data_IF_876676224907
#
_entry.id   IF_876676224907
#
_cell.length_a   1.000
_cell.length_b   1.000
_cell.length_c   1.000
_cell.angle_alpha   90.00
_cell.angle_beta   90.00
_cell.angle_gamma   90.00
#
_symmetry.space_group_name_H-M   'P 1'
#
loop_
_entity.id
_entity.type
_entity.pdbx_description
1 polymer ?
#
# COMPACT_ATOMS: atom_id res chain seq x y z
N UNK A 1 62.15 -12.76 35.30
CA UNK A 1 62.28 -13.85 34.24
C UNK A 1 61.24 -14.74 34.17
N UNK A 2 60.58 -14.75 33.21
CA UNK A 2 59.95 -15.57 33.06
C UNK A 2 60.61 -16.86 32.10
N UNK A 3 60.28 -17.98 32.80
CA UNK A 3 60.23 -18.96 31.89
C UNK A 3 60.25 -19.07 30.51
N UNK A 4 61.00 -19.39 29.77
CA UNK A 4 60.58 -19.79 28.19
C UNK A 4 59.91 -21.20 28.17
N UNK A 5 59.06 -21.36 27.58
CA UNK A 5 58.22 -22.89 27.56
C UNK A 5 58.58 -23.27 25.68
N UNK A 6 58.96 -23.78 25.71
CA UNK A 6 59.16 -23.98 23.69
C UNK A 6 58.09 -24.98 23.36
N UNK A 7 57.30 -24.60 22.84
CA UNK A 7 55.98 -25.53 22.56
C UNK A 7 56.77 -26.20 20.58
N UNK A 8 56.60 -27.31 21.09
CA UNK A 8 56.83 -27.91 19.50
C UNK A 8 55.41 -27.89 19.12
N UNK A 9 55.64 -27.41 17.60
CA UNK A 9 54.85 -27.45 16.83
C UNK A 9 54.59 -28.66 15.89
N UNK A 10 53.80 -29.72 15.40
CA UNK A 10 53.89 -30.35 14.39
C UNK A 10 53.40 -29.75 13.01
N UNK A 11 53.84 -30.20 11.84
CA UNK A 11 53.55 -29.40 10.66
C UNK A 11 51.53 -29.50 10.51
N UNK A 12 50.86 -30.11 11.00
CA UNK A 12 50.01 -30.55 10.88
C UNK A 12 49.23 -29.17 11.89
N UNK A 13 50.24 -28.27 12.94
CA UNK A 13 49.07 -27.59 13.77
C UNK A 13 49.71 -25.69 13.05
N UNK A 14 50.57 -26.00 12.40
CA UNK A 14 51.11 -24.56 12.24
C UNK A 14 50.19 -23.68 11.84
N UNK A 15 48.79 -24.03 10.38
CA UNK A 15 47.92 -22.83 10.45
C UNK A 15 47.06 -22.63 11.76
N UNK A 16 46.74 -23.83 12.83
CA UNK A 16 46.10 -23.30 13.55
C UNK A 16 47.04 -21.98 14.73
N UNK A 17 48.27 -22.53 14.95
CA UNK A 17 48.82 -21.50 15.41
C UNK A 17 49.06 -19.54 14.71
N UNK A 18 49.04 -19.75 13.65
CA UNK A 18 48.81 -18.75 12.49
C UNK A 18 47.36 -18.18 12.67
N UNK A 19 47.17 -19.02 12.88
CA UNK A 19 45.29 -18.17 13.13
C UNK A 19 45.23 -17.63 14.39
N UNK A 20 45.89 -18.30 15.55
CA UNK A 20 45.91 -17.76 16.95
C UNK A 20 46.97 -16.51 17.00
N UNK A 21 47.87 -16.52 16.30
CA UNK A 21 48.95 -15.05 16.06
C UNK A 21 47.56 -13.91 15.57
N UNK A 22 47.28 -14.28 14.69
CA UNK A 22 46.04 -12.87 13.99
C UNK A 22 45.37 -12.95 15.09
N UNK A 23 45.18 -13.39 15.65
CA UNK A 23 43.58 -13.08 16.96
C UNK A 23 44.26 -12.83 18.03
N UNK A 24 45.64 -13.09 18.97
CA UNK A 24 46.21 -12.21 19.36
C UNK A 24 47.04 -10.81 19.22
N UNK A 25 47.12 -10.61 17.71
CA UNK A 25 48.02 -9.19 17.08
C UNK A 25 46.52 -8.46 17.39
N UNK A 26 45.34 -8.74 17.02
CA UNK A 26 43.75 -7.95 16.64
C UNK A 26 44.05 -7.16 18.26
N UNK A 27 44.04 -8.47 19.56
CA UNK A 27 44.31 -7.62 20.83
C UNK A 27 45.11 -6.61 20.76
N UNK A 28 45.98 -6.28 20.32
CA UNK A 28 46.99 -5.43 20.11
C UNK A 28 48.23 -6.11 20.91
N UNK A 29 48.66 -7.35 21.29
CA UNK A 29 49.58 -8.15 21.81
C UNK A 29 50.30 -8.49 20.56
N UNK A 30 52.49 -8.27 20.65
CA UNK A 30 53.15 -8.65 19.61
C UNK A 30 53.69 -9.62 19.92
N UNK A 31 53.72 -10.46 18.60
CA UNK A 31 54.04 -11.88 18.77
C UNK A 31 55.60 -12.04 18.31
N UNK A 32 56.58 -12.72 18.89
CA UNK A 32 58.05 -12.30 18.29
C UNK A 32 58.01 -14.37 17.79
N UNK A 33 58.91 -14.68 16.35
CA UNK A 33 59.13 -15.82 16.13
C UNK A 33 57.86 -16.67 15.20
N UNK A 34 57.22 -15.58 14.59
CA UNK A 34 56.28 -16.11 13.57
C UNK A 34 56.61 -17.12 12.94
N UNK A 35 56.29 -18.52 12.78
CA UNK A 35 56.85 -19.85 11.56
C UNK A 35 56.54 -19.40 10.17
N UNK A 36 57.72 -19.19 9.56
CA UNK A 36 57.72 -19.13 7.60
C UNK A 36 56.59 -20.30 7.40
N UNK A 37 55.41 -19.93 7.30
CA UNK A 37 54.92 -21.10 5.94
C UNK A 37 54.97 -20.67 4.64
N UNK A 38 55.71 -21.76 4.13
CA UNK A 38 56.08 -21.85 2.53
C UNK A 38 55.09 -21.44 1.90
N UNK A 39 54.92 -20.71 0.57
CA UNK A 39 54.07 -20.33 -0.19
C UNK A 39 53.22 -21.52 -0.99
N UNK A 40 53.85 -22.49 -1.26
CA UNK A 40 53.59 -23.68 -1.95
C UNK A 40 52.68 -24.30 -0.96
N UNK A 41 52.45 -24.60 0.37
CA UNK A 41 51.75 -25.26 0.89
C UNK A 41 50.16 -24.95 1.29
N UNK A 42 49.87 -23.58 1.52
CA UNK A 42 49.05 -22.96 1.55
C UNK A 42 47.40 -22.33 0.63
N UNK A 43 47.57 -22.80 -0.44
CA UNK A 43 46.25 -22.67 -1.41
C UNK A 43 44.93 -23.19 -0.60
N UNK A 44 43.95 -22.33 -0.28
CA UNK A 44 42.77 -21.82 0.64
C UNK A 44 41.89 -22.61 -0.77
N UNK A 45 41.05 -23.80 -0.39
CA UNK A 45 39.85 -24.10 -1.08
C UNK A 45 38.84 -23.74 -1.55
N UNK A 46 38.17 -23.35 -2.54
CA UNK A 46 37.30 -22.58 -2.91
C UNK A 46 36.08 -23.97 -2.01
N UNK A 47 35.50 -23.62 -1.13
CA UNK A 47 34.04 -24.28 -0.07
C UNK A 47 32.69 -23.80 -0.97
N UNK A 48 31.71 -24.96 -1.24
CA UNK A 48 30.47 -25.15 -1.67
C UNK A 48 29.45 -25.55 -0.92
N UNK A 49 29.11 -25.59 -0.47
CA UNK A 49 27.97 -25.69 0.75
C UNK A 49 26.62 -26.21 -0.33
N UNK A 50 25.69 -27.28 -0.06
CA UNK A 50 24.77 -27.65 -0.94
C UNK A 50 23.99 -28.07 -0.01
N UNK A 51 22.75 -27.09 -0.27
CA UNK A 51 21.36 -27.47 1.08
C UNK A 51 20.59 -28.47 0.23
N UNK A 52 20.19 -29.07 0.84
CA UNK A 52 18.30 -29.68 0.15
C UNK A 52 17.70 -29.95 1.56
N UNK A 53 16.11 -30.17 1.62
CA UNK A 53 15.44 -30.40 2.32
C UNK A 53 14.13 -31.67 2.09
N UNK A 54 13.69 -32.58 2.37
CA UNK A 54 12.79 -33.17 2.63
C UNK A 54 11.74 -33.19 3.39
N UNK A 55 10.41 -33.85 3.86
CA UNK A 55 9.46 -33.57 4.58
C UNK A 55 10.10 -33.51 6.23
N UNK A 56 10.84 -34.26 6.45
CA UNK A 56 11.85 -34.95 8.12
C UNK A 56 12.94 -34.20 8.29
N UNK A 57 13.81 -33.89 7.29
CA UNK A 57 15.04 -33.30 7.74
C UNK A 57 15.80 -32.14 6.38
N UNK A 58 17.01 -31.50 7.06
CA UNK A 58 17.83 -30.50 6.35
C UNK A 58 18.85 -31.53 5.98
N UNK A 59 19.07 -31.09 4.30
CA UNK A 59 20.76 -31.72 4.40
C UNK A 59 21.34 -31.19 3.43
N UNK A 60 23.49 -31.12 4.21
CA UNK A 60 23.96 -30.49 3.70
C UNK A 60 25.11 -31.08 2.97
N UNK A 61 25.49 -31.09 2.41
CA UNK A 61 26.98 -31.28 1.06
C UNK A 61 28.01 -30.18 1.30
N UNK A 62 29.09 -30.33 1.82
CA UNK A 62 29.78 -29.91 1.69
C UNK A 62 31.21 -30.28 0.68
N UNK A 63 31.78 -29.17 -0.25
CA UNK A 63 32.65 -29.50 -1.31
C UNK A 63 33.92 -28.09 -1.05
N UNK A 64 34.80 -28.82 -1.02
CA UNK A 64 36.29 -28.47 -1.44
C UNK A 64 36.86 -28.31 -2.89
N UNK A 65 37.14 -27.52 -3.25
CA UNK A 65 37.81 -27.99 -4.67
C UNK A 65 39.28 -26.92 -4.45
N UNK A 66 39.95 -27.63 -5.10
CA UNK A 66 41.03 -27.27 -5.27
C UNK A 66 42.00 -27.43 -6.76
N UNK A 67 42.65 -26.54 -7.19
CA UNK A 67 42.73 -26.48 -8.54
C UNK A 67 42.13 -26.85 -9.53
N UNK A 68 40.44 -26.34 -9.57
CA UNK A 68 39.52 -27.41 -10.19
C UNK A 68 39.11 -28.26 -10.25
N UNK A 69 39.64 -29.09 -9.21
CA UNK A 69 39.47 -30.37 -8.44
C UNK A 69 38.24 -30.55 -7.50
N UNK A 70 37.16 -31.02 -7.33
CA UNK A 70 36.17 -30.90 -6.57
C UNK A 70 36.35 -32.35 -5.89
N UNK A 71 36.34 -32.16 -4.45
CA UNK A 71 36.39 -33.06 -3.23
C UNK A 71 35.28 -33.05 -2.12
N UNK A 72 34.62 -33.81 -2.20
CA UNK A 72 33.12 -33.75 -1.02
C UNK A 72 33.53 -34.33 0.17
N UNK A 73 33.32 -33.61 1.34
CA UNK A 73 33.81 -33.89 2.63
C UNK A 73 33.01 -34.87 2.97
N UNK A 74 33.62 -36.20 3.42
CA UNK A 74 33.00 -37.28 3.85
C UNK A 74 33.88 -37.74 5.54
N UNK A 75 32.78 -37.88 6.04
CA UNK A 75 33.56 -38.18 7.56
C UNK A 75 33.36 -39.95 7.81
N UNK A 76 34.18 -40.74 8.64
CA UNK A 76 34.06 -42.02 8.85
C UNK A 76 33.36 -42.01 10.13
N UNK A 77 32.86 -43.04 10.75
CA UNK A 77 32.57 -43.73 11.96
C UNK A 77 33.15 -42.54 13.36
N UNK A 78 34.29 -42.37 13.10
CA UNK A 78 34.96 -42.02 13.85
C UNK A 78 34.88 -39.93 14.22
N UNK A 79 33.92 -39.43 12.95
CA UNK A 79 33.94 -38.36 12.32
C UNK A 79 35.27 -37.63 11.80
N UNK A 80 35.78 -38.44 11.39
CA UNK A 80 37.65 -38.29 10.89
C UNK A 80 37.14 -37.84 9.05
N UNK A 81 37.94 -36.84 8.58
CA UNK A 81 37.64 -36.71 7.43
C UNK A 81 37.99 -37.95 6.43
N UNK A 82 37.91 -38.42 5.32
CA UNK A 82 38.04 -39.38 4.61
C UNK A 82 39.15 -38.98 3.60
N UNK A 83 39.66 -39.73 2.78
CA UNK A 83 40.80 -39.39 1.68
C UNK A 83 42.13 -38.14 1.82
N UNK A 84 41.87 -38.22 3.13
CA UNK A 84 43.34 -37.16 3.20
C UNK A 84 44.72 -37.34 3.27
N UNK A 85 44.90 -38.77 2.77
CA UNK A 85 46.15 -39.59 1.75
C UNK A 85 46.41 -38.27 0.19
N UNK A 86 45.82 -38.35 0.01
CA UNK A 86 45.78 -37.13 -1.29
C UNK A 86 46.41 -35.61 -0.76
N UNK A 87 47.57 -35.78 -1.69
CA UNK A 87 48.68 -34.20 -1.03
C UNK A 87 48.18 -33.08 -1.31
N UNK A 88 46.64 -32.96 -2.39
CA UNK A 88 46.11 -32.14 -2.94
C UNK A 88 45.22 -31.16 -1.95
N UNK A 89 44.88 -32.27 -0.85
CA UNK A 89 44.01 -31.88 -0.13
C UNK A 89 44.45 -31.49 1.43
N UNK A 90 43.76 -30.42 1.95
CA UNK A 90 44.61 -29.79 3.55
C UNK A 90 43.72 -29.62 4.72
N UNK A 91 43.78 -30.93 5.33
CA UNK A 91 42.77 -30.99 6.82
C UNK A 91 42.70 -30.06 7.28
N UNK A 92 43.06 -29.05 7.40
CA UNK A 92 42.78 -28.01 8.26
C UNK A 92 41.84 -27.29 7.47
N UNK A 93 41.89 -26.32 6.37
CA UNK A 93 40.37 -26.49 5.75
C UNK A 93 39.59 -26.76 5.51
N UNK A 94 39.33 -27.93 5.37
CA UNK A 94 38.10 -28.94 5.16
C UNK A 94 37.46 -29.14 6.50
N UNK A 95 38.05 -29.11 7.88
CA UNK A 95 37.93 -28.85 9.16
C UNK A 95 37.15 -27.71 9.29
N UNK A 96 37.89 -26.62 9.20
CA UNK A 96 37.45 -25.27 9.24
C UNK A 96 36.28 -24.85 8.61
N UNK A 97 35.73 -26.05 7.16
CA UNK A 97 34.57 -25.65 6.58
C UNK A 97 33.44 -26.14 6.71
N UNK A 98 33.54 -27.53 7.78
CA UNK A 98 32.70 -28.07 8.42
C UNK A 98 32.73 -27.76 9.96
N UNK A 99 33.22 -26.90 10.43
CA UNK A 99 33.12 -26.22 11.79
C UNK A 99 31.88 -26.17 12.01
N UNK A 100 31.02 -24.90 11.16
CA UNK A 100 29.76 -24.34 11.84
C UNK A 100 28.97 -25.39 11.27
N UNK A 101 28.76 -26.42 10.77
CA UNK A 101 27.81 -27.61 11.00
C UNK A 101 28.25 -28.59 11.90
N UNK A 102 29.24 -28.82 12.77
CA UNK A 102 29.84 -29.19 14.03
C UNK A 102 28.47 -29.54 15.09
N UNK A 103 27.98 -30.49 15.76
CA UNK A 103 26.97 -30.34 16.91
C UNK A 103 25.61 -29.86 16.68
N UNK A 104 25.57 -29.66 15.47
CA UNK A 104 24.11 -28.62 14.86
C UNK A 104 23.51 -29.72 13.84
N UNK A 105 24.60 -30.27 12.97
CA UNK A 105 24.25 -31.57 12.01
C UNK A 105 25.01 -33.30 12.66
N UNK A 106 24.33 -33.70 12.18
CA UNK A 106 24.82 -35.43 12.36
C UNK A 106 25.22 -35.67 10.81
N UNK A 107 26.32 -36.32 10.53
CA UNK A 107 26.73 -36.50 9.36
C UNK A 107 26.29 -37.59 8.48
N UNK A 108 25.71 -38.42 8.21
CA UNK A 108 25.06 -39.78 7.75
C UNK A 108 25.34 -39.96 6.25
N UNK A 109 26.06 -40.98 5.69
CA UNK A 109 26.26 -41.79 4.61
C UNK A 109 27.23 -40.61 3.96
N UNK A 110 26.49 -39.51 3.08
CA UNK A 110 27.15 -38.81 2.28
C UNK A 110 26.63 -36.88 2.60
N UNK A 111 25.82 -36.77 3.73
CA UNK A 111 25.28 -35.25 3.74
C UNK A 111 25.37 -35.61 5.29
N UNK A 112 25.75 -33.76 6.06
CA UNK A 112 25.27 -33.30 7.36
C UNK A 112 23.91 -33.40 7.32
N UNK A 113 23.28 -34.18 8.11
CA UNK A 113 21.84 -34.30 8.32
C UNK A 113 21.56 -33.39 9.58
N UNK A 114 20.01 -32.71 9.72
CA UNK A 114 19.39 -32.36 10.71
C UNK A 114 17.99 -32.33 10.80
N UNK A 115 17.12 -32.62 11.96
CA UNK A 115 15.59 -32.65 11.58
C UNK A 115 14.90 -31.13 11.37
N UNK A 116 14.61 -31.77 10.28
CA UNK A 116 13.33 -30.27 9.89
C UNK A 116 12.04 -29.66 11.32
N UNK A 117 12.90 -29.34 12.47
CA UNK A 117 11.93 -28.82 13.09
C UNK A 117 11.92 -27.12 12.66
N UNK A 118 11.11 -26.42 14.12
CA UNK A 118 11.35 -25.20 13.50
C UNK A 118 12.55 -24.64 14.11
N UNK A 119 13.25 -25.11 15.28
CA UNK A 119 13.92 -24.49 16.11
C UNK A 119 15.30 -24.20 15.41
N UNK A 120 15.97 -25.81 14.51
CA UNK A 120 16.62 -26.02 13.41
C UNK A 120 16.59 -24.92 11.91
N UNK A 121 15.24 -24.92 11.53
CA UNK A 121 14.74 -24.01 10.77
C UNK A 121 15.14 -22.99 10.83
N UNK A 122 15.17 -22.08 12.05
CA UNK A 122 15.48 -20.92 12.28
C UNK A 122 16.99 -20.80 12.53
N UNK A 123 18.01 -21.53 13.33
CA UNK A 123 19.15 -22.14 13.35
C UNK A 123 19.46 -21.48 12.17
N UNK A 124 19.49 -22.30 10.91
CA UNK A 124 19.71 -22.99 9.55
C UNK A 124 19.31 -21.12 8.88
N UNK A 125 18.13 -20.81 8.51
CA UNK A 125 18.31 -19.48 7.96
C UNK A 125 18.86 -18.17 8.24
N UNK A 126 18.31 -17.90 9.70
CA UNK A 126 18.99 -16.99 10.33
C UNK A 126 20.55 -16.71 10.68
N UNK A 127 21.15 -17.74 11.90
CA UNK A 127 22.25 -18.02 12.25
C UNK A 127 23.36 -18.40 11.30
N UNK A 128 22.98 -19.52 10.74
CA UNK A 128 23.67 -20.54 9.75
C UNK A 128 24.41 -20.02 8.61
N UNK A 129 23.55 -20.01 7.56
CA UNK A 129 23.72 -19.34 6.27
C UNK A 129 24.26 -18.03 5.99
N UNK A 130 23.98 -16.94 7.14
CA UNK A 130 24.91 -15.64 6.65
C UNK A 130 26.48 -15.92 7.23
N UNK A 131 26.88 -16.84 8.34
CA UNK A 131 28.06 -17.14 8.54
C UNK A 131 28.89 -18.14 7.70
N UNK A 132 28.10 -19.06 6.61
CA UNK A 132 28.74 -19.84 5.59
C UNK A 132 29.00 -19.23 4.48
N UNK A 133 28.09 -17.81 4.24
CA UNK A 133 28.57 -17.07 3.11
C UNK A 133 29.30 -16.46 2.84
N UNK A 134 30.15 -16.12 4.54
CA UNK A 134 31.40 -15.53 4.72
C UNK A 134 32.13 -16.48 4.18
N UNK A 135 32.02 -17.93 4.47
CA UNK A 135 33.47 -18.78 4.26
C UNK A 135 33.21 -19.54 2.56
N UNK A 136 32.26 -19.48 2.37
CA UNK A 136 32.18 -20.51 0.70
C UNK A 136 30.86 -19.54 -0.21
N UNK A 137 31.10 -20.40 -0.98
CA UNK A 137 28.97 -20.17 -1.68
C UNK A 137 28.21 -21.23 -1.28
N UNK A 138 27.19 -20.45 -1.16
CA UNK A 138 25.93 -21.52 -0.82
C UNK A 138 24.79 -21.59 -1.71
N UNK A 139 24.26 -22.95 -1.98
CA UNK A 139 23.10 -23.41 -2.96
C UNK A 139 22.19 -24.09 -2.03
N UNK A 140 21.18 -24.11 -2.55
CA UNK A 140 19.97 -24.72 -1.92
C UNK A 140 18.97 -25.21 -3.04
N UNK A 141 18.63 -26.07 -2.69
CA UNK A 141 17.32 -26.83 -3.72
C UNK A 141 15.87 -25.54 -3.29
N UNK A 142 15.08 -25.73 -4.22
CA UNK A 142 13.79 -25.41 -4.07
C UNK A 142 13.02 -25.72 -2.90
N UNK A 143 12.51 -27.27 -2.50
CA UNK A 143 12.90 -27.94 -1.11
C UNK A 143 13.39 -27.06 -0.07
N UNK A 144 15.00 -27.10 0.04
CA UNK A 144 15.35 -26.37 1.11
C UNK A 144 14.60 -24.63 1.09
N UNK A 145 14.59 -24.06 -0.23
CA UNK A 145 14.26 -22.06 -0.13
C UNK A 145 12.78 -22.57 0.40
N UNK A 146 12.08 -23.44 0.19
CA UNK A 146 10.51 -23.23 0.18
C UNK A 146 10.40 -23.74 1.85
N UNK A 147 11.49 -24.27 2.44
CA UNK A 147 11.29 -24.76 4.31
C UNK A 147 11.22 -23.29 5.15
N UNK A 148 12.22 -22.38 4.61
CA UNK A 148 12.04 -21.02 5.23
C UNK A 148 10.89 -20.92 5.47
N UNK A 149 11.18 -20.03 7.11
CA UNK A 149 9.72 -19.79 7.99
C UNK A 149 9.67 -18.12 7.37
N UNK A 150 9.06 -17.06 6.72
CA UNK A 150 8.64 -16.15 6.78
C UNK A 150 8.45 -15.54 8.16
N UNK A 151 9.13 -14.85 9.19
CA UNK A 151 8.33 -13.85 10.15
C UNK A 151 7.77 -13.01 9.50
N UNK A 152 8.42 -11.94 9.66
CA UNK A 152 8.52 -10.37 9.26
C UNK A 152 8.70 -10.01 7.93
N UNK A 153 8.28 -10.69 6.86
CA UNK A 153 8.29 -10.05 5.29
C UNK A 153 8.00 -8.49 5.10
N UNK A 154 8.54 -8.35 4.62
CA UNK A 154 8.94 -6.93 3.97
C UNK A 154 7.70 -6.34 2.60
N UNK A 155 7.39 -5.04 2.97
CA UNK A 155 6.28 -4.71 1.79
C UNK A 155 6.55 -3.25 1.80
N UNK A 156 6.11 -2.91 0.68
CA UNK A 156 6.26 -1.38 -0.20
C UNK A 156 5.07 -1.54 -0.95
N UNK A 157 4.62 0.00 -0.48
CA UNK A 157 3.33 0.69 -1.53
C UNK A 157 3.11 1.35 -2.29
N UNK A 158 3.55 1.53 -3.16
CA UNK A 158 3.04 2.40 -4.21
C UNK A 158 2.08 3.61 -4.52
N UNK A 159 1.97 4.38 -4.18
CA UNK A 159 0.86 5.42 -4.96
C UNK A 159 1.08 6.05 -6.27
N UNK A 160 0.47 6.18 -6.73
CA UNK A 160 0.84 7.25 -8.47
C UNK A 160 -0.72 7.64 -9.32
N UNK A 161 -0.50 8.35 -9.67
CA UNK A 161 -1.92 8.26 -10.76
C UNK A 161 -1.53 8.41 -12.12
N UNK A 162 -2.25 8.01 -12.79
CA UNK A 162 -2.44 6.94 -14.08
C UNK A 162 -4.05 8.25 -14.61
N UNK A 163 -4.24 8.82 -15.24
CA UNK A 163 -5.25 9.88 -16.27
C UNK A 163 -6.53 9.87 -15.05
N UNK A 164 -5.45 10.97 -14.09
CA UNK A 164 -6.50 11.10 -12.71
C UNK A 164 -7.18 10.31 -12.08
N UNK A 165 -6.47 9.01 -11.87
CA UNK A 165 -7.12 7.68 -11.17
C UNK A 165 -6.05 6.90 -10.06
N UNK A 166 -5.97 6.88 -9.53
CA UNK A 166 -4.85 5.95 -8.09
C UNK A 166 -4.71 5.07 -8.19
N UNK A 167 -3.73 4.43 -8.69
CA UNK A 167 -3.34 3.21 -8.30
C UNK A 167 -2.18 3.05 -7.06
N UNK A 168 -3.24 1.97 -6.93
CA UNK A 168 -2.09 1.10 -5.25
C UNK A 168 -1.17 0.34 -6.25
N UNK A 169 0.31 -0.01 -5.59
CA UNK A 169 0.38 -1.04 -6.00
C UNK A 169 1.51 -1.74 -4.52
N UNK A 170 1.33 -3.15 -4.45
CA UNK A 170 1.49 -3.62 -3.48
C UNK A 170 3.05 -4.50 -4.01
N UNK A 171 4.40 -4.34 -3.28
CA UNK A 171 5.66 -5.57 -3.53
C UNK A 171 6.10 -6.12 -2.35
N UNK A 172 6.38 -6.90 -2.44
CA UNK A 172 7.22 -7.64 -1.57
C UNK A 172 8.86 -8.47 -2.17
N UNK A 173 9.94 -7.58 -1.37
CA UNK A 173 11.17 -9.00 -1.42
C UNK A 173 10.84 -10.09 -1.35
N UNK A 174 10.00 -10.64 -0.64
CA UNK A 174 10.05 -12.10 0.13
C UNK A 174 8.72 -13.14 -0.64
N UNK A 175 8.23 -12.51 -1.51
CA UNK A 175 7.08 -12.57 -2.18
C UNK A 175 6.98 -12.25 -3.30
N UNK A 176 6.43 -13.20 -4.39
CA UNK A 176 5.68 -12.95 -5.72
C UNK A 176 4.12 -11.79 -5.50
N UNK A 177 3.81 -11.34 -6.69
CA UNK A 177 2.45 -10.83 -6.92
C UNK A 177 1.49 -12.00 -6.38
N UNK A 178 1.77 -13.08 -7.17
CA UNK A 178 0.43 -14.06 -6.83
C UNK A 178 0.61 -14.54 -5.53
N UNK A 179 1.76 -15.10 -5.01
CA UNK A 179 1.96 -14.94 -3.28
C UNK A 179 1.30 -14.14 -2.42
N UNK A 180 1.46 -13.27 -2.94
CA UNK A 180 0.95 -12.07 -1.85
C UNK A 180 -0.72 -12.10 -2.17
N UNK A 181 -1.35 -12.02 -3.40
CA UNK A 181 -2.37 -12.15 -3.38
C UNK A 181 -2.68 -13.37 -2.68
N UNK A 182 -2.06 -14.49 -2.87
CA UNK A 182 -2.97 -15.94 -2.38
C UNK A 182 -3.23 -15.59 -0.78
N UNK A 183 -1.84 -14.97 0.19
CA UNK A 183 -1.79 -14.76 1.24
C UNK A 183 -2.88 -13.73 1.91
N UNK A 184 -3.19 -12.92 0.91
CA UNK A 184 -4.26 -11.73 1.42
C UNK A 184 -5.74 -12.28 1.10
N UNK A 185 -6.31 -12.55 0.24
CA UNK A 185 -7.41 -14.03 0.09
C UNK A 185 -7.48 -14.85 1.07
N UNK A 186 -6.53 -15.57 1.64
CA UNK A 186 -6.73 -16.35 2.47
C UNK A 186 -6.72 -16.08 3.96
N UNK A 187 -6.27 -14.59 4.22
CA UNK A 187 -6.02 -13.84 5.84
C UNK A 187 -7.58 -13.90 6.49
N UNK A 188 -6.89 -14.62 8.05
CA UNK A 188 -8.09 -14.03 8.41
C UNK A 188 -7.41 -14.10 9.89
N UNK A 189 -7.56 -13.05 10.92
CA UNK A 189 -6.32 -12.23 11.89
C UNK A 189 -6.23 -13.02 13.26
N UNK A 190 -7.37 -14.37 13.07
CA UNK A 190 -7.30 -16.05 14.07
C UNK A 190 -6.35 -16.79 13.88
N UNK A 191 -5.67 -16.70 12.51
CA UNK A 191 -5.00 -18.05 11.76
C UNK A 191 -3.04 -17.24 11.54
N UNK A 192 -2.78 -17.81 12.64
CA UNK A 192 -1.30 -16.75 12.48
C UNK A 192 -0.31 -17.79 11.71
N UNK A 193 -0.51 -18.76 10.92
CA UNK A 193 0.23 -19.84 10.15
C UNK A 193 -0.22 -20.05 8.35
N UNK A 194 0.31 -20.20 7.71
CA UNK A 194 0.08 -19.96 5.97
C UNK A 194 1.50 -20.73 5.69
N UNK A 195 0.55 -21.46 4.64
CA UNK A 195 2.04 -22.31 3.96
C UNK A 195 1.07 -21.99 2.18
N UNK A 196 1.74 -21.62 1.37
CA UNK A 196 1.59 -21.27 -0.27
C UNK A 196 1.40 -22.43 -0.83
N UNK A 197 0.36 -22.58 -1.93
CA UNK A 197 1.17 -23.69 -2.55
C UNK A 197 2.30 -23.77 -3.45
N UNK A 198 3.14 -22.88 -3.51
CA UNK A 198 4.45 -22.83 -3.92
C UNK A 198 5.29 -23.28 -2.40
N UNK A 199 4.53 -23.51 -1.53
CA UNK A 199 5.01 -24.42 -0.12
C UNK A 199 6.09 -24.02 0.75
N UNK A 200 5.87 -22.65 0.51
CA UNK A 200 6.76 -21.21 1.22
C UNK A 200 6.03 -21.19 2.72
N UNK A 201 6.21 -20.98 3.83
CA UNK A 201 6.05 -20.87 5.11
C UNK A 201 5.60 -19.52 5.43
N UNK A 202 4.77 -19.27 5.98
CA UNK A 202 4.69 -17.44 6.66
C UNK A 202 3.88 -17.75 7.89
N UNK A 203 4.42 -16.98 9.01
CA UNK A 203 4.09 -16.93 10.36
C UNK A 203 3.73 -15.19 10.31
N UNK A 204 2.44 -15.13 11.00
CA UNK A 204 2.43 -13.93 11.12
C UNK A 204 3.06 -13.79 12.73
N UNK A 205 3.82 -12.50 13.25
CA UNK A 205 3.83 -11.66 14.40
C UNK A 205 2.75 -11.42 15.36
N UNK A 206 2.67 -11.55 16.69
CA UNK A 206 1.77 -11.20 17.22
C UNK A 206 1.55 -9.12 17.41
N UNK A 207 2.86 -9.32 17.39
CA UNK A 207 3.14 -7.36 17.30
C UNK A 207 3.15 -7.07 15.85
N UNK A 208 3.36 -7.82 14.79
CA UNK A 208 3.76 -7.42 13.43
C UNK A 208 2.10 -7.35 12.80
N UNK A 209 1.65 -5.87 13.35
CA UNK A 209 0.31 -5.53 12.18
C UNK A 209 0.37 -5.38 11.14
N UNK A 210 1.36 -5.28 10.26
CA UNK A 210 1.73 -4.74 8.94
C UNK A 210 0.37 -5.10 7.85
N UNK A 211 0.52 -6.39 8.25
CA UNK A 211 -0.37 -7.36 7.01
C UNK A 211 -1.78 -6.75 7.13
N UNK A 212 -1.67 -7.25 8.72
CA UNK A 212 -3.39 -6.73 9.05
C UNK A 212 -3.92 -5.49 8.38
N UNK A 213 -3.15 -4.51 8.65
CA UNK A 213 -3.21 -3.26 8.16
C UNK A 213 -3.12 -3.39 6.33
N UNK A 214 -2.50 -3.83 6.02
CA UNK A 214 -2.70 -4.53 4.38
C UNK A 214 -4.09 -4.80 4.12
N UNK A 215 -4.19 -5.73 5.06
CA UNK A 215 -5.52 -6.43 4.51
C UNK A 215 -6.96 -5.50 4.84
N UNK A 216 -6.65 -4.86 5.96
CA UNK A 216 -7.50 -3.88 6.18
C UNK A 216 -7.65 -2.25 5.06
N UNK A 217 -6.85 -2.12 4.84
CA UNK A 217 -6.77 -1.10 3.79
C UNK A 217 -7.49 -1.75 2.47
N UNK A 218 -7.38 -3.26 2.16
CA UNK A 218 -7.58 -3.61 1.00
C UNK A 218 -8.99 -3.73 1.03
N UNK A 219 -9.63 -4.17 2.29
CA UNK A 219 -10.85 -4.20 2.65
C UNK A 219 -11.95 -3.42 2.15
N UNK A 220 -11.12 -2.28 2.75
CA UNK A 220 -11.76 -0.81 3.34
C UNK A 220 -11.80 -0.04 1.62
N UNK A 221 -10.79 -0.16 0.61
CA UNK A 221 -11.24 0.17 -0.69
C UNK A 221 -11.45 -0.44 -1.87
N UNK A 222 -12.70 -1.95 -0.86
CA UNK A 222 -13.24 -2.53 -1.89
C UNK A 222 -12.77 -3.38 -2.84
N UNK A 223 -11.25 -3.57 -2.97
CA UNK A 223 -10.44 -4.40 -3.84
C UNK A 223 -10.07 -5.94 -3.48
N UNK A 224 -10.51 -6.28 -4.59
CA UNK A 224 -10.16 -8.14 -4.38
C UNK A 224 -8.53 -8.02 -4.39
N UNK A 225 -7.63 -8.98 -3.64
CA UNK A 225 -6.29 -9.25 -3.49
C UNK A 225 -5.40 -8.91 -4.75
N UNK A 226 -5.98 -9.43 -6.38
CA UNK A 226 -5.19 -9.52 -7.29
C UNK A 226 -5.38 -8.06 -7.23
N UNK A 227 -6.33 -7.25 -7.77
CA UNK A 227 -6.39 -5.93 -7.85
C UNK A 227 -5.29 -5.03 -7.23
N UNK A 228 -5.26 -5.42 -5.74
CA UNK A 228 -4.77 -5.18 -5.05
C UNK A 228 -3.11 -4.40 -4.89
N UNK A 229 -2.50 -6.12 -5.25
CA UNK A 229 -1.67 -6.39 -5.66
C UNK A 229 -0.73 -5.81 -6.80
N UNK A 230 -1.81 -5.90 -8.11
CA UNK A 230 -1.39 -5.68 -9.26
C UNK A 230 -1.62 -4.11 -9.62
N UNK A 231 -2.05 -3.40 -8.98
CA UNK A 231 -2.10 -1.99 -9.35
C UNK A 231 -3.53 -1.55 -10.34
N UNK A 232 -4.15 -2.64 -10.15
CA UNK A 232 -5.53 -1.95 -11.59
C UNK A 232 -6.93 -1.41 -10.57
N UNK A 233 -6.71 -0.78 -9.87
CA UNK A 233 -7.96 0.29 -8.99
C UNK A 233 -7.63 1.53 -9.60
N UNK A 234 -8.72 1.64 -10.04
CA UNK A 234 -9.42 2.97 -10.69
C UNK A 234 -10.40 3.69 -9.04
N UNK A 235 -9.27 4.41 -8.30
CA UNK A 235 -9.97 5.04 -7.20
C UNK A 235 -10.31 6.55 -7.67
N UNK A 236 -11.27 6.95 -6.49
CA UNK A 236 -11.60 8.64 -7.05
C UNK A 236 -10.05 8.84 -6.10
N UNK A 237 -9.61 10.14 -6.54
CA UNK A 237 -8.79 11.36 -6.05
C UNK A 237 -8.74 11.39 -4.45
N UNK A 238 -9.67 11.80 -4.06
CA UNK A 238 -9.54 11.61 -2.48
C UNK A 238 -9.88 10.93 -1.35
N UNK A 239 -9.92 9.56 -2.19
CA UNK A 239 -9.10 8.28 -1.75
C UNK A 239 -7.26 8.35 -0.78
N UNK A 240 -6.74 8.84 -2.27
CA UNK A 240 -5.24 9.40 -1.87
C UNK A 240 -4.74 10.21 -0.72
N UNK A 241 -5.90 10.86 -0.82
CA UNK A 241 -5.37 11.55 1.07
C UNK A 241 -5.63 10.68 2.00
N UNK A 242 -6.29 9.85 2.28
CA UNK A 242 -6.90 8.69 3.06
C UNK A 242 -6.10 8.25 3.21
N UNK A 243 -5.39 7.00 2.19
CA UNK A 243 -4.45 5.89 1.46
C UNK A 243 -3.03 6.79 2.47
N UNK A 244 -2.83 7.93 2.09
CA UNK A 244 -1.72 8.58 1.93
C UNK A 244 -1.39 8.84 4.01
N UNK A 245 -2.69 9.27 4.71
CA UNK A 245 -2.48 9.68 5.81
C UNK A 245 -2.56 8.06 6.75
N UNK A 246 -3.12 7.24 6.13
CA UNK A 246 -2.93 5.54 7.05
C UNK A 246 -1.61 5.09 6.36
N UNK A 247 -0.77 5.56 5.73
CA UNK A 247 -0.14 4.26 5.09
C UNK A 247 1.55 5.33 5.39
N UNK A 248 1.02 6.53 5.54
CA UNK A 248 2.48 7.26 6.19
C UNK A 248 2.85 7.20 7.43
N UNK A 249 1.22 6.77 8.49
CA UNK A 249 1.83 6.55 10.04
C UNK A 249 2.02 5.38 10.25
N UNK A 250 3.06 4.80 9.47
CA UNK A 250 3.28 3.18 9.33
C UNK A 250 4.80 2.96 9.61
N UNK A 251 5.57 2.70 10.24
CA UNK A 251 7.01 2.89 10.62
C UNK A 251 7.48 1.39 9.73
N UNK A 252 6.79 0.39 9.39
CA UNK A 252 7.35 -0.95 8.57
C UNK A 252 6.93 -0.93 7.25
N UNK A 253 5.82 0.06 6.60
CA UNK A 253 5.79 0.47 5.05
C UNK A 253 6.31 1.66 4.67
N UNK A 254 6.92 0.43 3.90
CA UNK A 254 7.73 1.96 2.95
C UNK A 254 6.70 2.22 1.55
N UNK A 255 6.04 3.39 1.78
CA UNK A 255 4.85 3.88 1.22
C UNK A 255 6.41 5.03 0.41
N UNK A 256 5.92 4.48 -0.94
CA UNK A 256 6.31 5.94 -2.05
C UNK A 256 5.18 6.51 -2.87
N UNK A 257 5.11 7.84 -2.65
CA UNK A 257 4.15 8.69 -3.44
C UNK A 257 4.51 9.32 -4.38
N UNK A 258 4.12 9.33 -5.46
CA UNK A 258 4.37 10.03 -6.86
C UNK A 258 4.19 11.84 -6.55
N UNK A 259 5.22 12.53 -6.62
CA UNK A 259 5.28 14.28 -6.84
C UNK A 259 3.80 14.53 -6.74
N UNK A 260 2.97 14.07 -7.78
CA UNK A 260 1.72 14.42 -7.86
C UNK A 260 0.92 14.47 -6.95
N UNK A 261 1.02 13.49 -6.39
CA UNK A 261 0.46 13.09 -4.97
C UNK A 261 0.24 14.49 -4.08
N UNK A 262 1.54 14.64 -3.74
CA UNK A 262 2.18 15.26 -2.70
C UNK A 262 1.87 17.22 -3.15
N UNK A 263 2.27 17.07 -4.36
CA UNK A 263 2.07 18.25 -5.31
C UNK A 263 -0.17 18.84 -4.79
N UNK A 264 -0.67 17.28 -4.70
CA UNK A 264 -2.02 17.75 -5.14
C UNK A 264 -2.26 17.95 -3.49
N UNK A 265 -1.82 16.99 -2.91
CA UNK A 265 -2.24 17.46 -0.94
C UNK A 265 -1.73 19.04 -0.75
N UNK A 266 -0.67 19.14 -0.77
CA UNK A 266 -0.10 20.82 -0.86
C UNK A 266 -1.26 21.53 -1.34
N UNK A 267 -1.22 21.46 -3.08
CA UNK A 267 -2.46 22.85 -3.24
C UNK A 267 -3.43 22.58 -2.63
N UNK A 268 -4.13 21.64 -1.74
CA UNK A 268 -5.15 21.32 -0.98
C UNK A 268 -5.28 22.50 -0.03
N UNK A 269 -4.09 22.57 0.46
CA UNK A 269 -4.05 23.08 1.72
C UNK A 269 -3.68 24.84 1.44
N UNK A 270 -3.18 24.98 0.23
CA UNK A 270 -2.48 26.16 0.11
C UNK A 270 -3.66 26.73 -1.29
N UNK A 271 -4.69 27.17 -0.72
CA UNK A 271 -5.75 27.62 -1.40
C UNK A 271 -5.79 29.29 -0.91
N UNK A 272 -5.61 30.22 -2.07
CA UNK A 272 -5.55 31.46 -0.80
C UNK A 272 -6.17 32.33 -1.25
N UNK A 273 -6.95 33.27 -0.64
CA UNK A 273 -8.37 34.08 -1.61
C UNK A 273 -7.89 35.01 -2.88
N UNK A 274 -6.72 34.85 -2.81
CA UNK A 274 -5.71 35.75 -4.53
C UNK A 274 -6.21 34.62 -5.60
N UNK A 275 -6.22 33.28 -5.18
CA UNK A 275 -6.26 32.12 -6.20
C UNK A 275 -7.45 31.60 -6.56
N UNK A 276 -8.53 32.28 -5.92
CA UNK A 276 -10.49 32.06 -6.06
C UNK A 276 -11.01 33.47 -6.01
N UNK A 277 -10.83 34.52 -7.30
CA UNK A 277 -11.89 35.11 -6.93
C UNK A 277 -13.25 35.08 -7.17
N UNK A 278 -14.22 36.45 -6.27
CA UNK A 278 -15.20 36.13 -6.90
C UNK A 278 -15.55 36.45 -8.54
N UNK A 279 -16.56 35.53 -8.47
CA UNK A 279 -17.23 35.39 -10.27
C UNK A 279 -17.62 36.58 -10.60
N UNK A 280 -17.25 36.98 -12.30
CA UNK A 280 -17.92 38.19 -13.20
C UNK A 280 -19.19 37.69 -13.24
N UNK A 281 -20.24 39.11 -13.02
CA UNK A 281 -21.60 38.83 -13.60
C UNK A 281 -22.34 38.20 -12.07
N UNK A 282 -22.14 38.21 -11.02
CA UNK A 282 -22.62 37.90 -9.57
C UNK A 282 -23.60 38.99 -9.19
N UNK A 283 -24.73 39.12 -9.02
CA UNK A 283 -25.55 39.81 -8.78
C UNK A 283 -25.61 40.41 -7.02
N UNK A 284 -25.15 39.99 -6.50
CA UNK A 284 -25.02 40.24 -5.45
C UNK A 284 -23.96 40.22 -4.48
N UNK A 285 -23.77 41.27 -3.49
CA UNK A 285 -22.97 41.28 -2.34
C UNK A 285 -22.66 40.29 -1.36
N UNK A 286 -21.67 39.22 -1.34
CA UNK A 286 -21.32 38.35 -0.18
C UNK A 286 -21.10 39.13 1.02
N UNK A 287 -21.10 38.50 1.89
CA UNK A 287 -21.06 38.45 3.12
C UNK A 287 -19.74 37.57 3.26
N UNK A 288 -18.95 38.32 4.29
CA UNK A 288 -17.54 37.59 4.67
C UNK A 288 -17.41 36.07 4.84
N UNK A 289 -18.13 35.31 5.49
CA UNK A 289 -18.56 34.37 5.69
C UNK A 289 -19.13 33.40 4.47
N UNK A 290 -20.01 33.94 3.72
CA UNK A 290 -20.24 33.81 2.52
C UNK A 290 -18.92 33.65 1.42
N UNK A 291 -18.13 34.51 1.13
CA UNK A 291 -17.27 34.40 0.34
C UNK A 291 -16.65 33.36 1.05
N UNK A 292 -16.04 32.79 2.15
CA UNK A 292 -15.24 31.75 3.06
C UNK A 292 -15.87 30.20 2.55
N UNK A 293 -17.20 30.20 2.58
CA UNK A 293 -17.92 28.66 1.69
C UNK A 293 -17.87 29.25 0.51
N UNK A 294 -18.25 29.73 -0.13
CA UNK A 294 -17.72 29.70 -1.56
C UNK A 294 -16.39 29.28 -2.34
N UNK A 295 -15.37 30.06 -1.19
CA UNK A 295 -13.66 29.48 -1.70
C UNK A 295 -13.89 28.13 -1.28
N UNK A 296 -14.24 27.78 -0.30
CA UNK A 296 -14.13 25.93 0.34
C UNK A 296 -14.91 25.27 -0.26
N UNK A 297 -16.13 25.78 -0.92
CA UNK A 297 -16.96 24.78 -2.30
C UNK A 297 -15.86 25.03 -3.53
N UNK A 298 -15.06 25.59 -3.78
CA UNK A 298 -14.39 25.75 -5.42
C UNK A 298 -13.02 25.33 -4.66
N UNK A 299 -12.28 25.09 -3.60
CA UNK A 299 -11.04 24.98 -2.88
C UNK A 299 -11.39 22.89 -3.29
N UNK A 300 -12.68 22.05 -2.47
CA UNK A 300 -13.29 20.91 -2.48
C UNK A 300 -13.50 20.57 -4.06
N UNK A 301 -13.99 21.59 -5.43
CA UNK A 301 -14.68 21.08 -6.84
C UNK A 301 -13.61 21.28 -7.21
N UNK A 302 -12.03 21.55 -7.26
CA UNK A 302 -10.59 21.77 -7.84
C UNK A 302 -9.97 20.10 -7.51
N UNK A 303 -10.40 19.64 -6.27
CA UNK A 303 -9.62 18.22 -5.54
C UNK A 303 -11.02 17.22 -6.30
N UNK A 304 -12.25 17.79 -6.79
CA UNK A 304 -12.92 16.52 -7.14
C UNK A 304 -13.40 16.25 -5.51
N UNK A 305 -13.80 16.66 -4.65
CA UNK A 305 -14.16 16.23 -3.87
C UNK A 305 -15.73 16.69 -3.46
N UNK A 306 -16.41 15.97 -2.88
CA UNK A 306 -17.61 16.55 -2.45
C UNK A 306 -17.61 16.89 -1.16
N UNK A 307 -18.72 17.52 -0.84
CA UNK A 307 -18.67 18.20 0.42
C UNK A 307 -20.55 18.77 0.97
N UNK A 308 -20.29 18.66 2.61
CA UNK A 308 -21.74 19.48 2.89
C UNK A 308 -21.92 20.47 3.68
N UNK A 309 -22.22 21.25 3.07
CA UNK A 309 -22.67 23.04 3.37
C UNK A 309 -23.89 22.66 4.65
N UNK A 310 -23.11 23.09 5.57
CA UNK A 310 -23.88 22.45 7.25
C UNK A 310 -24.60 24.05 7.31
N UNK A 311 -24.16 24.95 7.43
CA UNK A 311 -24.57 26.10 7.96
C UNK A 311 -26.19 26.54 8.30
N UNK A 312 -26.57 26.94 8.82
CA UNK A 312 -27.69 27.55 9.49
C UNK A 312 -28.59 28.00 8.38
N UNK A 313 -30.03 27.41 8.59
CA UNK A 313 -31.34 28.15 7.67
C UNK A 313 -31.10 29.87 7.52
N UNK A 314 -31.10 29.84 6.33
CA UNK A 314 -31.16 31.50 6.09
C UNK A 314 -29.93 32.19 6.15
N UNK A 315 -28.87 31.39 6.27
CA UNK A 315 -27.31 31.95 5.88
C UNK A 315 -27.03 32.29 4.34
N UNK A 316 -27.85 31.61 3.78
CA UNK A 316 -27.65 31.59 2.13
C UNK A 316 -26.63 30.93 1.55
N UNK A 317 -27.20 29.91 2.10
CA UNK A 317 -26.49 28.02 1.11
C UNK A 317 -26.48 28.28 -0.60
N UNK A 318 -27.62 28.83 -0.64
CA UNK A 318 -28.28 28.81 -2.48
C UNK A 318 -26.96 29.59 -2.58
N UNK A 319 -27.62 31.05 -2.33
CA UNK A 319 -26.45 32.17 -2.81
C UNK A 319 -25.05 31.85 -3.11
N UNK A 320 -24.48 31.40 -2.13
CA UNK A 320 -22.87 30.67 -2.26
C UNK A 320 -22.57 29.23 -3.13
N UNK A 321 -23.74 28.72 -3.40
CA UNK A 321 -23.48 27.36 -4.04
C UNK A 321 -23.67 28.13 -5.71
N UNK A 322 -24.92 28.81 -5.89
CA UNK A 322 -24.63 30.03 -6.83
C UNK A 322 -23.24 30.64 -7.32
N UNK A 323 -23.00 30.98 -6.68
CA UNK A 323 -21.34 31.91 -6.61
C UNK A 323 -20.34 30.76 -7.37
N UNK A 324 -20.65 29.49 -6.51
CA UNK A 324 -19.74 28.58 -6.79
C UNK A 324 -20.04 28.19 -8.51
N UNK A 325 -21.46 28.45 -8.87
CA UNK A 325 -22.01 27.92 -10.47
C UNK A 325 -21.32 28.64 -11.01
N UNK A 326 -21.56 29.81 -10.90
CA UNK A 326 -21.73 31.23 -11.75
C UNK A 326 -19.53 31.26 -12.02
N UNK A 327 -19.21 31.07 -11.00
CA UNK A 327 -17.80 30.47 -10.89
C UNK A 327 -17.09 29.22 -12.28
N UNK A 328 -17.56 27.99 -12.10
CA UNK A 328 -17.42 27.19 -13.18
C UNK A 328 -17.55 27.69 -14.30
N UNK A 329 -18.35 28.69 -14.85
CA UNK A 329 -18.84 29.14 -16.08
C UNK A 329 -17.28 30.07 -16.11
N UNK A 330 -16.92 31.15 -15.64
CA UNK A 330 -16.07 31.95 -15.60
C UNK A 330 -14.57 31.67 -15.70
N UNK A 331 -15.00 31.95 -17.24
CA UNK A 331 -12.99 31.59 -18.08
C UNK A 331 -11.93 32.05 -17.04
N UNK A 332 -12.05 32.97 -16.58
CA UNK A 332 -11.06 33.72 -15.62
C UNK A 332 -10.35 33.10 -14.45
N UNK A 333 -11.36 31.77 -13.84
CA UNK A 333 -11.32 30.86 -12.87
C UNK A 333 -10.89 29.55 -13.11
N UNK A 334 -9.63 29.46 -13.74
CA UNK A 334 -9.45 28.19 -14.08
C UNK A 334 -9.26 27.09 -12.90
N UNK A 335 -9.46 27.29 -11.87
CA UNK A 335 -9.12 26.15 -10.49
C UNK A 335 -10.53 25.92 -9.84
N UNK A 336 -11.90 26.12 -11.27
CA UNK A 336 -13.05 25.39 -10.88
C UNK A 336 -13.19 25.12 -12.25
N UNK A 337 -14.01 23.79 -12.44
CA UNK A 337 -13.61 22.72 -13.53
C UNK A 337 -15.24 23.54 -14.10
N UNK A 338 -14.89 23.48 -15.15
CA UNK A 338 -16.52 24.02 -16.13
C UNK A 338 -17.46 22.58 -16.59
N UNK A 339 -18.64 22.69 -16.33
CA UNK A 339 -19.67 21.76 -16.77
C UNK A 339 -20.71 21.74 -16.19
N UNK A 340 -21.45 21.00 -16.46
CA UNK A 340 -23.41 21.28 -16.28
C UNK A 340 -23.73 20.92 -14.53
N UNK A 341 -24.43 21.42 -14.34
CA UNK A 341 -24.76 20.69 -12.70
C UNK A 341 -26.62 20.58 -12.64
N UNK A 342 -26.28 19.41 -11.98
CA UNK A 342 -27.92 19.27 -11.34
C UNK A 342 -28.11 19.44 -10.20
N UNK A 343 -29.07 20.10 -10.03
CA UNK A 343 -29.42 20.55 -8.50
C UNK A 343 -30.99 19.75 -7.99
N UNK A 344 -31.04 19.00 -7.16
CA UNK A 344 -32.26 18.56 -7.04
C UNK A 344 -32.51 18.92 -5.30
N UNK A 345 -33.72 19.41 -5.42
CA UNK A 345 -34.37 20.05 -3.98
C UNK A 345 -35.87 19.31 -3.40
N UNK A 346 -36.28 19.85 -2.58
CA UNK A 346 -37.63 19.67 -2.30
C UNK A 346 -38.61 20.14 -3.31
N UNK A 347 -39.57 19.56 -3.86
CA UNK A 347 -40.68 20.25 -4.72
C UNK A 347 -40.86 21.91 -3.91
N UNK A 348 -41.03 21.99 -2.55
CA UNK A 348 -41.30 23.17 -2.53
C UNK A 348 -40.61 24.70 -2.76
N UNK A 349 -39.25 24.37 -2.43
CA UNK A 349 -37.99 25.15 -2.85
C UNK A 349 -37.08 25.45 -5.02
N UNK A 350 -38.11 24.43 -5.42
CA UNK A 350 -37.44 24.46 -7.10
C UNK A 350 -37.83 25.58 -7.49
N UNK A 351 -38.96 26.49 -7.41
CA UNK A 351 -39.02 27.89 -7.97
C UNK A 351 -38.13 29.05 -7.37
N UNK A 352 -38.12 28.96 -5.69
CA UNK A 352 -36.52 29.53 -4.93
C UNK A 352 -35.80 29.28 -5.89
N UNK A 353 -34.99 28.60 -5.86
CA UNK A 353 -33.93 27.86 -6.79
C UNK A 353 -33.43 28.72 -8.18
N UNK A 354 -34.85 28.65 -8.85
CA UNK A 354 -34.71 29.56 -10.06
C UNK A 354 -34.84 30.72 -10.06
N UNK A 355 -35.87 31.33 -9.04
CA UNK A 355 -35.74 32.37 -9.05
C UNK A 355 -34.39 33.37 -8.50
N UNK A 356 -33.48 32.58 -7.56
CA UNK A 356 -32.51 32.76 -6.82
C UNK A 356 -31.14 33.08 -8.16
N UNK A 357 -31.18 31.99 -8.90
CA UNK A 357 -30.17 31.81 -9.70
C UNK A 357 -30.87 33.09 -10.77
N UNK A 358 -31.78 33.39 -11.42
CA UNK A 358 -32.62 34.33 -12.52
C UNK A 358 -31.70 36.02 -12.16
N UNK A 359 -32.14 35.78 -10.31
CA UNK A 359 -31.72 37.25 -9.80
C UNK A 359 -29.99 37.56 -9.49
N UNK A 360 -29.93 36.20 -9.34
CA UNK A 360 -27.94 36.80 -8.61
C UNK A 360 -27.43 36.44 -9.46
N UNK A 361 -27.54 35.27 -10.67
CA UNK A 361 -26.49 34.75 -11.92
C UNK A 361 -26.82 34.70 -13.05
N UNK A 362 -27.75 35.72 -13.92
CA UNK A 362 -28.47 35.92 -15.03
C UNK A 362 -28.39 35.23 -16.39
N UNK A 363 -26.62 35.33 -16.08
CA UNK A 363 -25.63 34.44 -17.34
C UNK A 363 -25.92 33.10 -17.42
N UNK A 364 -26.22 32.44 -16.17
CA UNK A 364 -26.45 30.98 -15.90
C UNK A 364 -27.91 30.36 -16.96
N UNK A 365 -27.44 29.70 -17.62
CA UNK A 365 -28.56 29.71 -18.60
C UNK A 365 -29.49 28.28 -17.38
N UNK A 366 -30.30 28.11 -17.11
CA UNK A 366 -31.64 27.25 -16.25
C UNK A 366 -32.53 26.42 -16.64
N UNK A 367 -32.54 25.28 -16.81
CA UNK A 367 -33.61 24.31 -16.79
C UNK A 367 -34.22 23.51 -15.56
N UNK A 368 -35.81 24.14 -15.96
CA UNK A 368 -36.89 23.39 -14.76
C UNK A 368 -37.07 22.38 -15.24
N UNK A 369 -36.68 21.42 -15.04
CA UNK A 369 -37.55 20.06 -14.90
C UNK A 369 -38.84 19.87 -14.44
N UNK A 370 -39.73 20.15 -14.71
CA UNK A 370 -41.59 20.05 -14.34
C UNK A 370 -42.19 20.04 -15.26
N UNK A 371 -43.81 19.13 -14.62
CA UNK A 371 -45.10 19.19 -15.73
C UNK A 371 -45.12 17.37 -15.88
N UNK A 372 -45.87 17.01 -17.03
CA UNK A 372 -46.12 16.16 -16.65
C UNK A 372 -45.35 14.93 -17.53
N UNK A 373 -45.02 13.50 -17.37
CA UNK A 373 -44.19 12.85 -17.48
C UNK A 373 -43.63 13.12 -19.25
N UNK A 374 -44.37 13.18 -19.74
CA UNK A 374 -44.19 13.50 -21.56
C UNK A 374 -43.26 14.48 -21.63
N UNK A 375 -43.33 15.52 -20.84
CA UNK A 375 -43.18 17.19 -21.26
C UNK A 375 -41.57 17.12 -20.17
N UNK A 376 -41.34 16.47 -18.67
CA UNK A 376 -40.09 16.29 -18.39
C UNK A 376 -39.03 15.40 -19.32
N UNK A 377 -39.40 14.46 -20.12
CA UNK A 377 -38.40 13.31 -21.02
C UNK A 377 -38.64 14.62 -21.98
N UNK A 378 -39.26 15.21 -22.52
CA UNK A 378 -38.99 15.94 -23.40
C UNK A 378 -37.67 17.27 -23.11
N UNK A 379 -38.29 17.73 -22.03
CA UNK A 379 -37.03 18.70 -21.48
C UNK A 379 -35.70 18.20 -21.18
N UNK A 380 -35.59 16.71 -21.07
CA UNK A 380 -34.40 16.22 -20.64
C UNK A 380 -33.77 16.08 -21.97
N UNK A 381 -34.28 15.91 -23.05
CA UNK A 381 -33.25 15.84 -24.71
C UNK A 381 -32.88 16.86 -24.61
N UNK A 382 -33.18 18.16 -24.36
CA UNK A 382 -32.45 19.55 -24.47
C UNK A 382 -31.44 19.77 -23.19
N UNK A 383 -31.07 19.16 -22.37
CA UNK A 383 -29.88 19.29 -20.97
C UNK A 383 -29.09 20.16 -21.56
N UNK A 384 -28.38 19.83 -22.86
CA UNK A 384 -27.15 19.96 -23.14
C UNK A 384 -27.00 21.49 -23.57
N UNK A 385 -28.20 22.17 -23.76
CA UNK A 385 -28.41 24.01 -24.18
C UNK A 385 -27.94 24.06 -22.53
N UNK A 386 -28.50 23.95 -21.57
CA UNK A 386 -28.45 24.20 -20.24
C UNK A 386 -27.01 24.62 -19.40
N UNK A 387 -26.99 25.59 -18.46
CA UNK A 387 -25.99 25.02 -17.52
C UNK A 387 -26.13 24.73 -16.37
N UNK A 388 -27.74 24.47 -16.18
CA UNK A 388 -27.85 24.16 -14.70
C UNK A 388 -29.04 23.50 -14.99
N UNK A 389 -29.62 22.39 -14.80
CA UNK A 389 -30.65 21.50 -14.44
C UNK A 389 -31.35 21.30 -13.05
N UNK A 390 -32.37 21.96 -12.78
CA UNK A 390 -33.06 22.15 -11.47
C UNK A 390 -34.41 20.93 -11.93
N UNK A 391 -34.81 20.12 -10.47
CA UNK A 391 -35.60 18.92 -10.31
C UNK A 391 -35.91 18.26 -8.50
N UNK A 392 -36.62 17.93 -8.26
CA UNK A 392 -37.67 17.59 -7.25
C UNK A 392 -37.01 16.28 -7.17
N UNK A 393 -36.61 15.39 -5.83
CA UNK A 393 -36.18 14.38 -5.37
C UNK A 393 -37.23 13.57 -5.86
N UNK A 394 -38.67 14.13 -6.03
CA UNK A 394 -39.46 12.71 -6.47
C UNK A 394 -39.54 12.84 -8.25
N UNK A 395 -39.32 13.85 -8.68
CA UNK A 395 -39.33 13.44 -10.53
C UNK A 395 -38.42 12.83 -10.41
N UNK A 396 -36.79 13.16 -9.90
CA UNK A 396 -35.69 12.51 -10.04
C UNK A 396 -36.46 11.05 -9.80
N UNK A 397 -36.78 10.44 -9.03
CA UNK A 397 -37.00 9.36 -8.69
C UNK A 397 -38.08 8.42 -9.81
N UNK A 398 -38.87 9.26 -10.13
CA UNK A 398 -40.09 9.04 -11.54
C UNK A 398 -39.40 8.61 -12.92
N UNK A 399 -38.09 9.64 -13.00
CA UNK A 399 -38.09 9.45 -14.31
C UNK A 399 -36.67 8.73 -14.63
N UNK A 400 -35.65 8.40 -13.27
CA UNK A 400 -34.71 7.87 -12.59
C UNK A 400 -33.43 7.11 -14.30
N UNK A 401 -34.76 6.61 -14.88
CA UNK A 401 -33.71 5.80 -16.78
C UNK A 401 -32.90 6.72 -17.48
N UNK A 402 -34.13 8.19 -17.66
CA UNK A 402 -33.97 8.99 -18.19
C UNK A 402 -32.66 10.13 -18.04
N UNK A 403 -31.97 9.65 -16.37
CA UNK A 403 -31.12 10.59 -16.00
C UNK A 403 -29.44 9.95 -15.94
N UNK A 404 -29.80 8.47 -15.98
CA UNK A 404 -28.58 7.46 -16.41
C UNK A 404 -27.75 7.79 -17.41
N UNK A 405 -27.83 8.07 -18.38
CA UNK A 405 -27.68 8.63 -19.69
C UNK A 405 -26.40 9.67 -19.70
N UNK A 406 -27.24 10.76 -19.22
CA UNK A 406 -26.67 12.12 -18.27
C UNK A 406 -25.32 12.16 -17.37
N UNK A 407 -23.99 12.86 -17.81
CA UNK A 407 -22.72 13.34 -16.62
C UNK A 407 -22.89 14.44 -16.51
N UNK A 408 -22.84 15.06 -15.67
CA UNK A 408 -23.00 16.13 -14.79
C UNK A 408 -21.45 16.53 -13.86
N UNK A 409 -20.72 17.63 -14.01
CA UNK A 409 -19.80 18.42 -13.77
C UNK A 409 -20.12 18.15 -11.63
N UNK A 410 -20.78 18.79 -11.74
CA UNK A 410 -21.88 19.24 -9.88
C UNK A 410 -23.13 18.24 -10.21
N UNK A 411 -23.59 17.50 -8.85
CA UNK A 411 -24.54 17.25 -8.26
C UNK A 411 -24.70 17.82 -7.18
N UNK A 412 -25.94 18.62 -6.88
CA UNK A 412 -25.76 19.21 -5.57
C UNK A 412 -27.33 19.04 -5.19
N UNK A 413 -27.62 18.64 -3.88
CA UNK A 413 -29.05 18.28 -3.31
C UNK A 413 -28.91 19.56 -1.88
N UNK A 414 -30.23 19.90 -1.94
CA UNK A 414 -30.58 20.63 -0.96
C UNK A 414 -31.24 19.87 -0.18
N UNK A 415 -31.61 20.46 0.83
CA UNK A 415 -32.09 19.61 2.55
C UNK A 415 -31.46 18.58 2.22
N UNK A 416 -30.48 18.47 2.71
CA UNK A 416 -29.91 16.68 2.59
C UNK A 416 -30.09 15.70 3.50
N UNK A 417 -31.07 16.13 4.48
CA UNK A 417 -31.66 15.08 5.54
C UNK A 417 -32.62 14.76 4.45
N UNK A 418 -33.43 14.45 3.56
CA UNK A 418 -34.69 14.00 2.61
C UNK A 418 -33.45 12.43 2.34
N UNK A 419 -31.96 12.43 2.20
CA UNK A 419 -31.23 10.96 1.99
C UNK A 419 -30.87 10.50 2.79
N UNK A 420 -30.95 11.37 4.35
CA UNK A 420 -30.89 10.77 5.40
C UNK A 420 -30.73 8.94 6.05
N UNK A 421 -31.84 8.16 5.54
CA UNK A 421 -31.89 6.97 5.28
C UNK A 421 -31.35 6.07 4.00
N UNK A 422 -30.34 5.75 3.86
CA UNK A 422 -29.46 5.21 2.24
C UNK A 422 -30.45 3.99 1.86
N UNK A 423 -31.64 3.27 2.37
CA UNK A 423 -32.49 2.20 1.58
C UNK A 423 -33.40 3.40 1.27
N UNK A 424 -34.20 4.41 0.94
CA UNK A 424 -35.09 5.30 0.37
C UNK A 424 -34.10 5.16 -1.06
N UNK A 425 -36.05 4.81 -1.98
CA UNK A 425 -35.53 5.57 -3.51
C UNK A 425 -35.26 6.45 -4.07
N UNK A 426 -35.34 7.84 -2.99
CA UNK A 426 -34.42 9.26 -3.42
C UNK A 426 -33.14 9.24 -2.80
N UNK A 427 -33.16 8.25 -1.73
CA UNK A 427 -31.20 8.20 -1.92
C UNK A 427 -30.50 7.42 -2.84
N UNK A 428 -31.11 6.67 -3.33
CA UNK A 428 -30.64 5.48 -4.32
C UNK A 428 -30.74 6.45 -5.63
N UNK A 429 -31.61 6.90 -5.90
CA UNK A 429 -31.63 7.84 -7.23
C UNK A 429 -30.43 8.60 -7.03
N UNK A 430 -30.81 9.55 -6.16
CA UNK A 430 -29.25 10.66 -5.84
C UNK A 430 -27.91 10.16 -6.25
N UNK A 431 -27.92 8.85 -5.41
CA UNK A 431 -26.25 8.21 -5.66
C UNK A 431 -25.67 7.83 -6.98
N UNK A 432 -27.27 7.24 -7.69
CA UNK A 432 -26.63 6.66 -9.41
C UNK A 432 -26.52 7.43 -10.53
N UNK A 433 -26.71 9.00 -10.01
CA UNK A 433 -26.18 9.95 -11.06
C UNK A 433 -24.85 9.87 -11.22
N UNK A 434 -24.43 10.32 -12.30
CA UNK A 434 -23.50 10.10 -13.02
C UNK A 434 -22.36 11.82 -12.62
N UNK A 435 -21.77 12.27 -11.79
CA UNK A 435 -21.52 13.63 -11.31
C UNK A 435 -20.05 13.46 -10.36
N UNK A 436 -19.04 14.08 -11.34
CA UNK A 436 -17.86 14.28 -10.40
C UNK A 436 -17.62 14.87 -9.13
N UNK A 437 -18.47 15.78 -8.99
CA UNK A 437 -18.34 17.02 -8.24
C UNK A 437 -19.76 16.53 -7.19
N UNK A 438 -19.79 16.02 -5.86
CA UNK A 438 -21.53 15.92 -5.03
C UNK A 438 -21.35 16.84 -3.70
N UNK A 439 -22.52 17.67 -3.78
CA UNK A 439 -22.43 19.00 -2.59
C UNK A 439 -23.71 18.51 -1.99
N UNK A 440 -23.24 18.50 -0.94
CA UNK A 440 -25.21 18.35 -0.10
C UNK A 440 -24.94 20.00 0.81
N UNK A 441 -26.42 20.57 0.81
CA UNK A 441 -27.22 21.66 1.42
C UNK A 441 -27.77 20.88 2.31
N UNK A 442 -27.51 21.66 4.03
CA UNK A 442 -28.59 20.84 4.92
C UNK A 442 -28.13 22.03 6.23
N UNK A 443 -29.28 22.06 7.30
CA UNK A 443 -29.48 22.97 8.20
C UNK A 443 -29.10 22.07 9.27
N UNK A 444 -29.36 20.52 9.25
CA UNK A 444 -29.36 20.00 10.28
C UNK A 444 -28.51 18.54 10.05
N UNK A 445 -27.54 18.26 9.88
CA UNK A 445 -26.43 17.10 8.72
C UNK A 445 -26.68 16.00 10.02
N UNK A 446 -27.27 16.18 10.81
CA UNK A 446 -27.30 15.11 12.24
C UNK A 446 -28.54 15.70 12.83
N UNK A 447 -29.29 14.73 12.97
CA UNK A 447 -30.86 15.04 13.71
C UNK A 447 -30.89 14.21 15.11
N UNK A 448 -30.72 12.70 14.85
CA UNK A 448 -30.55 11.39 15.80
C UNK A 448 -29.83 10.67 15.77
N UNK A 449 -29.20 10.49 14.88
CA UNK A 449 -27.96 8.91 14.35
C UNK A 449 -26.88 9.29 13.86
N UNK A 450 -25.82 9.02 14.00
CA UNK A 450 -24.66 9.48 13.24
C UNK A 450 -24.54 8.46 11.57
N UNK A 451 -25.54 7.71 11.95
CA UNK A 451 -25.71 6.57 10.12
C UNK A 451 -26.45 7.59 9.70
N UNK A 452 -27.62 9.02 9.83
CA UNK A 452 -27.69 9.80 9.05
C UNK A 452 -26.69 10.69 8.07
N UNK A 453 -26.03 11.20 8.81
CA UNK A 453 -24.59 11.45 8.53
C UNK A 453 -23.32 10.66 7.55
N UNK A 454 -23.42 9.76 7.88
CA UNK A 454 -22.88 8.42 6.98
C UNK A 454 -23.44 8.43 5.68
N UNK A 455 -25.07 8.17 5.95
CA UNK A 455 -25.56 8.15 4.56
C UNK A 455 -25.73 9.36 3.46
N UNK A 456 -25.38 10.57 4.51
CA UNK A 456 -25.32 12.33 3.48
C UNK A 456 -23.49 12.06 2.90
N UNK A 457 -22.37 11.31 3.83
CA UNK A 457 -21.11 11.61 3.50
C UNK A 457 -20.90 10.28 2.35
N UNK A 458 -21.95 9.18 2.45
CA UNK A 458 -21.93 7.91 1.27
C UNK A 458 -22.13 8.54 0.08
N UNK A 459 -23.08 9.56 -0.03
CA UNK A 459 -23.64 10.83 -1.43
C UNK A 459 -22.06 11.60 -1.81
N UNK A 460 -21.81 12.55 -0.61
CA UNK A 460 -20.83 13.29 -1.23
C UNK A 460 -19.53 12.66 -1.70
N UNK A 461 -18.82 11.58 -0.89
CA UNK A 461 -17.99 11.06 -1.18
C UNK A 461 -17.83 9.52 -0.83
N UNK A 462 -18.76 8.83 -1.96
CA UNK A 462 -18.87 6.94 -1.96
C UNK A 462 -17.76 6.67 -2.00
N UNK A 463 -18.05 5.26 -0.64
CA UNK A 463 -16.56 4.79 0.43
C UNK A 463 -15.98 5.80 0.80
N UNK A 464 -15.80 7.25 1.57
CA UNK A 464 -15.08 7.75 1.95
C UNK A 464 -15.00 7.67 3.58
N UNK A 465 -15.94 7.01 4.23
CA UNK A 465 -15.91 6.85 5.47
C UNK A 465 -16.33 5.04 5.76
N UNK A 466 -16.47 4.36 5.10
CA UNK A 466 -16.64 3.01 4.93
C UNK A 466 -17.82 2.20 5.23
N UNK A 467 -17.87 0.78 4.72
CA UNK A 467 -18.96 0.53 4.77
C UNK A 467 -19.10 -0.34 5.73
#
# INVERSE_FOLDING_TARGET
PGERQDIFISDANKHELSDLIEKIEKLGMKVEGKPELSEDEAKKPEVSYYFDADKENFFCKVECTYDGEHYPIELNDFGIIKGQKNRKRHEYFEKKAIEHLRGKFVFDEEAFVTERDTENTEMIFERLLPELKKTGSVMGTRAFQNAHIYRRPKFSVGLSFNNDLLNIEVNSSDFSPEELAEILGSYTPQKKFYVLKTGKRLKFDDEDKTFEELFKTMNMIGATPEEFVKGKLDLPLYRAFYLESVLQEKERLAVSSDERIKSFVESFESFTEEQLPLPSGLNAKLRPYQEEGYRWLASLANGSFGGILADEMGLGKTLQTITLLLAAKDDKISQVSSGQALIVTPAALLYNWQNELENFAPTLKTLVINGTKKQRHDLLADVADYDIVLTTYDQLKRDFEDYLELEFEYEIIDEAQNIKNSTTQASKAVKAIDAKTRFALTGTPIENRLSELWSIFDYVMPGYLFS
#
